data_IF_136870361911
#
_entry.id   IF_136870361911
#
_cell.length_a   1.000
_cell.length_b   1.000
_cell.length_c   1.000
_cell.angle_alpha   90.00
_cell.angle_beta   90.00
_cell.angle_gamma   90.00
#
_symmetry.space_group_name_H-M   'P 1'
#
loop_
_entity.id
_entity.type
_entity.pdbx_description
1 polymer ?
#
# COMPACT_ATOMS: atom_id res chain seq x y z
N UNK A 1 17.23 -4.65 10.39
CA UNK A 1 16.56 -3.48 11.06
C UNK A 1 16.47 -1.97 9.92
N UNK A 2 15.52 -1.18 10.70
CA UNK A 2 15.47 0.18 9.28
C UNK A 2 16.45 0.93 9.96
N UNK A 3 16.86 1.50 9.40
CA UNK A 3 18.81 2.13 9.96
C UNK A 3 18.69 3.65 8.58
N UNK A 4 19.05 4.49 9.26
CA UNK A 4 18.69 6.05 8.45
C UNK A 4 19.91 6.65 8.11
N UNK A 5 20.37 7.73 7.29
CA UNK A 5 21.17 8.97 7.09
C UNK A 5 20.80 10.26 6.97
N UNK A 6 20.97 11.19 8.07
CA UNK A 6 20.04 12.45 7.97
C UNK A 6 20.91 13.60 7.06
N UNK A 7 21.77 12.79 6.00
CA UNK A 7 22.20 13.82 4.82
C UNK A 7 21.34 13.09 4.21
N UNK A 8 21.38 12.09 3.51
CA UNK A 8 20.38 12.17 1.92
C UNK A 8 19.06 11.83 2.55
N UNK A 9 18.60 11.46 3.71
CA UNK A 9 16.91 11.28 3.93
C UNK A 9 16.60 10.08 3.66
N UNK A 10 17.59 9.01 3.56
CA UNK A 10 17.03 7.93 2.85
C UNK A 10 17.40 6.19 3.75
N UNK A 11 16.15 5.51 3.94
CA UNK A 11 16.11 4.14 4.97
C UNK A 11 16.52 3.15 4.35
N UNK A 12 17.37 2.68 5.18
CA UNK A 12 17.67 1.19 4.42
C UNK A 12 17.87 0.31 5.36
N UNK A 13 18.34 -1.09 4.76
CA UNK A 13 17.97 -2.42 5.70
C UNK A 13 18.87 -3.23 5.82
N UNK A 14 19.94 -2.49 6.59
CA UNK A 14 21.33 -2.66 6.91
C UNK A 14 22.28 -1.76 6.74
N UNK A 15 23.81 -2.30 7.36
CA UNK A 15 25.04 -1.53 7.15
C UNK A 15 25.22 -0.97 8.35
N UNK A 16 26.48 -0.13 8.83
CA UNK A 16 26.97 0.65 9.67
C UNK A 16 27.42 2.09 8.88
N UNK A 17 26.87 2.29 7.75
CA UNK A 17 27.38 3.49 6.91
C UNK A 17 26.47 3.31 5.82
N UNK A 18 26.60 4.72 5.48
CA UNK A 18 25.57 5.04 4.42
C UNK A 18 26.16 4.66 2.98
N UNK A 19 25.64 3.94 2.16
CA UNK A 19 26.50 3.91 0.95
C UNK A 19 26.66 4.84 0.01
N UNK A 20 25.58 6.02 -0.09
CA UNK A 20 25.28 7.09 -0.99
C UNK A 20 25.94 8.65 -0.50
N UNK A 21 26.64 8.54 0.73
CA UNK A 21 27.18 10.22 1.01
C UNK A 21 28.77 9.76 0.90
N UNK A 22 29.45 10.79 0.61
CA UNK A 22 30.87 10.52 0.52
C UNK A 22 30.96 10.89 2.20
N UNK A 23 32.05 10.11 2.35
CA UNK A 23 32.08 9.95 4.07
C UNK A 23 31.29 8.69 4.52
N UNK A 24 32.21 7.97 5.61
CA UNK A 24 31.63 6.71 6.51
C UNK A 24 30.57 7.65 7.63
N UNK A 25 29.44 8.05 6.95
CA UNK A 25 28.30 8.40 7.70
C UNK A 25 27.83 7.10 8.10
N UNK A 26 27.81 7.35 9.63
CA UNK A 26 26.96 6.18 10.44
C UNK A 26 25.34 6.34 10.58
N UNK A 27 25.21 5.35 10.06
CA UNK A 27 23.29 5.03 9.76
C UNK A 27 22.50 4.98 11.49
N UNK A 28 22.11 5.54 11.71
CA UNK A 28 21.07 5.70 12.76
C UNK A 28 19.94 4.87 13.15
N UNK A 29 19.89 3.84 13.74
CA UNK A 29 18.89 3.21 13.98
C UNK A 29 17.34 3.19 14.34
N UNK A 30 16.28 3.28 13.63
CA UNK A 30 15.12 3.91 13.87
C UNK A 30 14.28 2.46 14.97
N UNK A 31 14.53 2.00 15.93
CA UNK A 31 14.35 1.27 16.99
C UNK A 31 14.75 2.38 18.69
N UNK A 32 15.98 2.99 18.16
CA UNK A 32 16.69 3.82 19.62
C UNK A 32 15.38 4.76 19.80
N UNK A 33 15.01 4.99 20.66
CA UNK A 33 14.17 6.43 21.41
C UNK A 33 14.53 7.59 21.10
N UNK A 34 15.82 7.67 21.16
CA UNK A 34 16.70 8.73 21.03
C UNK A 34 16.42 9.68 19.64
N UNK A 35 16.49 8.26 18.70
CA UNK A 35 16.31 8.64 17.39
C UNK A 35 14.59 9.39 16.66
N UNK A 36 14.05 8.73 17.24
CA UNK A 36 12.55 9.38 17.25
C UNK A 36 12.38 10.88 17.15
N UNK A 37 13.27 11.38 17.44
CA UNK A 37 13.02 13.16 17.22
C UNK A 37 12.89 13.21 15.44
N UNK A 38 14.16 12.49 15.11
CA UNK A 38 14.24 12.79 13.24
C UNK A 38 13.17 11.49 12.51
N UNK A 39 12.21 11.24 13.23
CA UNK A 39 11.14 10.65 12.23
C UNK A 39 10.45 11.47 11.39
N UNK A 40 9.66 12.54 11.87
CA UNK A 40 8.95 13.88 10.51
C UNK A 40 9.70 13.76 9.78
N UNK A 41 10.92 14.26 9.35
CA UNK A 41 11.71 14.53 8.30
C UNK A 41 12.16 13.07 7.52
N UNK A 42 12.10 12.30 8.02
CA UNK A 42 12.23 10.89 7.82
C UNK A 42 10.73 10.06 6.87
N UNK A 43 9.80 10.28 7.18
CA UNK A 43 8.13 10.53 6.76
C UNK A 43 8.44 10.14 5.37
N UNK A 44 9.12 10.52 4.33
CA UNK A 44 8.88 11.25 3.12
C UNK A 44 9.70 9.62 2.53
N UNK A 45 10.23 8.88 3.19
CA UNK A 45 10.75 7.50 2.77
C UNK A 45 9.87 6.74 2.96
N UNK A 46 9.75 6.68 4.42
CA UNK A 46 9.21 5.59 5.16
C UNK A 46 7.39 5.27 4.79
N UNK A 47 6.77 6.95 4.95
CA UNK A 47 5.39 6.61 4.44
C UNK A 47 5.02 5.77 3.14
N UNK A 48 5.63 6.02 1.85
CA UNK A 48 5.18 5.59 0.47
C UNK A 48 5.28 3.72 1.03
N UNK A 49 6.73 3.33 1.34
CA UNK A 49 6.33 2.02 1.81
C UNK A 49 5.71 1.42 2.46
N UNK A 50 5.44 1.95 3.51
CA UNK A 50 4.21 1.37 4.36
C UNK A 50 2.90 1.58 4.14
N UNK A 51 2.76 2.58 3.30
CA UNK A 51 1.17 3.10 2.71
C UNK A 51 0.85 2.14 1.59
N UNK A 52 1.87 1.99 0.60
CA UNK A 52 1.89 1.05 -0.73
C UNK A 52 1.56 -0.24 0.13
N UNK A 53 2.05 -1.04 0.95
CA UNK A 53 1.66 -2.17 1.31
C UNK A 53 0.44 -2.34 2.12
N UNK A 54 0.10 -1.14 2.77
CA UNK A 54 -1.55 -1.04 3.12
C UNK A 54 -2.65 -0.95 1.68
N UNK A 55 -2.15 -0.39 0.91
CA UNK A 55 -3.38 -0.16 -0.08
C UNK A 55 -3.86 -1.86 -0.80
N UNK A 56 -2.15 -2.18 -1.15
CA UNK A 56 -2.56 -3.67 -1.52
C UNK A 56 -3.06 -4.72 -0.49
N UNK A 57 -2.92 -4.33 0.79
CA UNK A 57 -3.04 -5.53 1.30
C UNK A 57 -5.22 -4.90 1.45
N UNK A 58 -5.62 -3.86 1.04
CA UNK A 58 -7.14 -3.36 1.20
C UNK A 58 -7.59 -3.77 -0.09
N UNK A 59 -6.88 -3.90 -0.88
CA UNK A 59 -7.52 -3.64 -2.59
C UNK A 59 -7.57 -5.78 -2.71
N UNK A 60 -6.26 -6.13 -2.10
CA UNK A 60 -6.48 -7.95 -1.76
C UNK A 60 -7.89 -8.17 -0.98
N UNK A 61 -7.62 -7.65 0.25
CA UNK A 61 -9.01 -7.94 1.10
C UNK A 61 -10.51 -7.46 0.23
N UNK A 62 -10.60 -6.18 -0.64
CA UNK A 62 -11.95 -6.05 -1.30
C UNK A 62 -11.78 -6.80 -2.83
N UNK A 63 -10.88 -7.69 -2.89
CA UNK A 63 -11.38 -8.66 -4.22
C UNK A 63 -11.53 -10.15 -3.43
N UNK A 64 -11.13 -10.47 -2.04
CA UNK A 64 -11.01 -11.77 -1.27
C UNK A 64 -12.79 -11.96 -0.67
N UNK A 65 -13.65 -10.19 -0.77
CA UNK A 65 -14.73 -10.50 0.01
C UNK A 65 -15.75 -10.41 -1.01
N UNK A 66 -15.81 -9.78 -2.52
CA UNK A 66 -15.91 -9.65 -3.24
C UNK A 66 -16.77 -11.23 -4.13
N UNK A 67 -15.86 -12.02 -3.98
CA UNK A 67 -16.33 -13.54 -3.84
C UNK A 67 -17.24 -14.11 -3.92
N UNK A 68 -17.23 -14.32 -2.30
CA UNK A 68 -18.61 -14.90 -1.05
C UNK A 68 -19.65 -14.29 -1.43
N UNK A 69 -19.92 -13.12 -1.95
CA UNK A 69 -20.63 -11.78 -1.91
C UNK A 69 -21.59 -12.41 -3.63
N UNK A 70 -20.20 -12.63 -4.75
CA UNK A 70 -20.79 -12.55 -5.59
C UNK A 70 -21.85 -13.57 -5.95
N UNK A 71 -20.98 -14.68 -4.83
CA UNK A 71 -21.55 -16.34 -5.35
C UNK A 71 -22.78 -16.30 -4.62
N UNK A 72 -22.67 -16.08 -3.16
CA UNK A 72 -24.31 -15.91 -2.39
C UNK A 72 -25.39 -15.20 -3.60
N UNK A 73 -25.24 -13.88 -4.15
CA UNK A 73 -25.73 -13.27 -5.22
C UNK A 73 -26.45 -14.21 -5.75
N UNK A 74 -25.42 -14.59 -7.07
CA UNK A 74 -25.27 -16.39 -7.92
C UNK A 74 -26.67 -17.08 -7.26
N UNK A 75 -26.24 -18.04 -5.74
CA UNK A 75 -26.92 -18.73 -5.51
C UNK A 75 -28.18 -18.69 -5.18
N UNK A 76 -28.65 -17.50 -4.54
CA UNK A 76 -29.58 -16.69 -3.99
C UNK A 76 -30.81 -16.36 -5.24
N UNK A 77 -30.12 -15.74 -6.57
CA UNK A 77 -30.68 -15.80 -7.74
C UNK A 77 -31.37 -16.58 -8.49
N UNK A 78 -30.24 -17.68 -8.28
CA UNK A 78 -30.94 -19.26 -8.51
C UNK A 78 -32.14 -20.32 -8.16
N UNK A 79 -32.36 -20.01 -7.06
CA UNK A 79 -32.83 -20.63 -6.15
C UNK A 79 -34.29 -19.63 -5.97
N UNK A 80 -34.09 -18.65 -6.32
CA UNK A 80 -35.12 -17.42 -6.75
C UNK A 80 -36.26 -17.70 -8.40
N UNK A 81 -35.18 -18.00 -9.29
CA UNK A 81 -35.75 -17.67 -10.61
C UNK A 81 -34.41 -18.92 -11.65
N UNK A 82 -35.36 -19.98 -12.41
CA UNK A 82 -34.25 -20.25 -13.34
C UNK A 82 -33.58 -19.65 -14.57
N UNK A 83 -33.58 -18.55 -14.43
CA UNK A 83 -32.58 -17.25 -15.20
C UNK A 83 -31.14 -17.55 -14.51
N UNK A 84 -30.63 -18.56 -15.45
CA UNK A 84 -28.75 -18.50 -14.57
C UNK A 84 -28.11 -17.68 -15.65
N UNK A 85 -28.45 -17.53 -16.64
CA UNK A 85 -27.92 -16.45 -17.22
C UNK A 85 -27.87 -14.84 -16.77
N UNK A 86 -28.88 -14.33 -16.58
CA UNK A 86 -29.33 -12.85 -15.81
C UNK A 86 -28.48 -13.18 -13.88
N UNK A 87 -28.43 -14.14 -13.88
CA UNK A 87 -28.29 -13.97 -12.11
C UNK A 87 -26.45 -14.00 -12.48
N UNK A 88 -25.96 -15.02 -13.46
CA UNK A 88 -24.42 -15.04 -13.45
C UNK A 88 -23.86 -13.97 -13.65
N UNK A 89 -24.57 -13.32 -14.64
CA UNK A 89 -23.97 -11.61 -15.44
C UNK A 89 -24.26 -10.46 -14.32
N UNK A 90 -25.14 -10.71 -12.80
CA UNK A 90 -25.14 -9.79 -11.55
C UNK A 90 -24.09 -10.26 -11.01
N UNK A 91 -24.02 -11.49 -10.27
CA UNK A 91 -23.09 -11.93 -9.82
C UNK A 91 -21.60 -11.79 -10.05
N UNK A 92 -21.16 -11.95 -11.50
CA UNK A 92 -19.75 -11.44 -12.30
C UNK A 92 -20.10 -9.99 -11.56
N UNK A 93 -21.01 -8.87 -12.44
CA UNK A 93 -21.23 -7.60 -12.32
C UNK A 93 -20.88 -7.12 -11.44
N UNK A 94 -21.53 -7.63 -10.01
CA UNK A 94 -21.02 -7.28 -8.49
C UNK A 94 -19.47 -7.16 -7.91
N UNK A 95 -19.05 -8.62 -7.93
CA UNK A 95 -17.57 -8.75 -8.13
C UNK A 95 -16.77 -7.86 -8.99
N UNK A 96 -16.56 -7.56 -10.14
CA UNK A 96 -15.80 -6.75 -10.41
C UNK A 96 -16.41 -5.27 -9.87
N UNK A 97 -17.64 -4.67 -9.86
CA UNK A 97 -18.11 -3.57 -9.28
C UNK A 97 -17.65 -3.20 -7.40
N UNK A 98 -17.40 -4.02 -7.19
CA UNK A 98 -17.01 -4.27 -5.52
C UNK A 98 -15.00 -4.14 -5.57
N UNK A 99 -14.84 -4.70 -6.19
CA UNK A 99 -13.32 -5.23 -6.52
C UNK A 99 -12.89 -3.94 -7.45
N UNK A 100 -13.33 -3.18 -8.04
CA UNK A 100 -13.16 -2.06 -8.82
C UNK A 100 -13.24 -0.73 -7.89
N UNK A 101 -14.42 -0.83 -7.20
CA UNK A 101 -14.35 0.21 -6.12
C UNK A 101 -13.69 -0.18 -5.26
N UNK A 102 -13.13 -0.89 -4.43
CA UNK A 102 -11.67 -1.35 -3.19
C UNK A 102 -10.70 -0.67 -3.80
N UNK A 103 -10.14 -1.08 -5.51
CA UNK A 103 -9.20 -0.14 -5.85
C UNK A 103 -9.18 1.26 -5.74
N UNK A 104 -10.46 1.82 -6.20
CA UNK A 104 -10.20 2.71 -6.41
C UNK A 104 -10.03 3.48 -5.07
N UNK A 105 -11.41 3.21 -3.99
CA UNK A 105 -11.08 3.72 -2.90
C UNK A 105 -9.91 3.57 -2.08
N UNK A 106 -8.64 2.49 -2.35
CA UNK A 106 -7.08 2.12 -1.67
C UNK A 106 -6.44 3.00 -2.94
N UNK A 107 -6.61 3.47 -3.89
CA UNK A 107 -6.17 4.23 -4.95
C UNK A 107 -6.04 5.83 -4.75
N UNK A 108 -7.29 5.91 -4.09
CA UNK A 108 -7.68 7.77 -3.35
C UNK A 108 -7.50 7.87 -2.10
N UNK A 109 -7.41 7.11 -1.08
CA UNK A 109 -6.67 6.92 -0.26
C UNK A 109 -5.16 7.02 -0.12
N UNK A 110 -4.40 6.27 -1.06
CA UNK A 110 -3.42 6.42 -0.94
C UNK A 110 -2.25 7.35 -1.51
N UNK A 111 -3.06 7.96 -2.70
CA UNK A 111 -3.08 9.31 -3.24
C UNK A 111 -2.89 10.73 -2.32
N UNK A 112 -4.33 10.83 -1.49
CA UNK A 112 -4.21 11.67 -0.32
C UNK A 112 -3.18 11.65 0.98
N UNK A 113 -2.80 10.67 1.48
CA UNK A 113 -1.43 10.02 2.06
C UNK A 113 -0.40 10.46 1.59
N UNK A 114 -0.27 10.84 0.19
CA UNK A 114 0.92 10.89 -0.68
C UNK A 114 1.07 12.44 -1.02
N UNK A 115 -0.19 13.18 -0.61
CA UNK A 115 -0.38 14.68 -1.13
C UNK A 115 0.89 15.31 -0.51
N UNK A 116 1.53 15.13 1.07
CA UNK A 116 2.56 15.77 1.18
C UNK A 116 3.55 15.62 1.44
N UNK A 117 3.94 14.40 0.49
CA UNK A 117 4.76 14.15 0.73
C UNK A 117 5.90 14.30 -0.92
N UNK A 118 6.70 15.68 -0.74
CA UNK A 118 7.05 16.24 -2.36
C UNK A 118 8.10 15.00 -2.53
N UNK A 119 7.37 14.80 -3.93
CA UNK A 119 8.49 13.59 -4.91
C UNK A 119 9.00 14.29 -6.05
N UNK A 120 9.18 15.11 -6.01
CA UNK A 120 10.03 16.25 -7.13
C UNK A 120 11.41 15.91 -7.41
N UNK A 121 12.06 14.62 -6.77
CA UNK A 121 13.40 13.96 -6.62
C UNK A 121 13.66 12.96 -6.74
N UNK A 122 13.45 12.23 -5.85
CA UNK A 122 13.89 10.90 -5.68
C UNK A 122 13.21 9.49 -6.74
N UNK A 123 14.88 8.96 -7.35
CA UNK A 123 15.03 8.37 -8.69
C UNK A 123 14.25 7.48 -7.93
N UNK A 124 13.11 6.13 -8.14
CA UNK A 124 13.09 4.94 -7.77
C UNK A 124 14.38 3.90 -7.91
N UNK A 125 14.58 3.44 -6.70
CA UNK A 125 15.35 2.48 -5.79
C UNK A 125 15.19 1.22 -7.20
N UNK A 126 15.78 1.10 -7.67
CA UNK A 126 15.34 -0.93 -8.45
C UNK A 126 16.36 -1.50 -6.59
N UNK A 127 15.61 -2.39 -6.09
CA UNK A 127 15.97 -3.02 -5.21
C UNK A 127 17.59 -3.68 -5.73
#
# INVERSE_FOLDING_TARGET
MVKFCLQCKNAFWGGQYCPKCPGEIELLDAALPENKKYLPELNIDVRPKYYARSSMLLSCFGFVMALPLGAFLFLRGMSSSNNILLWASIGIGTVVAVSWGCWFLAQKLFNKQMEDVEVENKEPQLD
#
